data_IF_066727785443
#
_entry.id   IF_066727785443
#
_cell.length_a   1.000
_cell.length_b   1.000
_cell.length_c   1.000
_cell.angle_alpha   90.00
_cell.angle_beta   90.00
_cell.angle_gamma   90.00
#
_symmetry.space_group_name_H-M   'P 1'
#
loop_
_entity.id
_entity.type
_entity.pdbx_description
1 polymer ?
#
# COMPACT_ATOMS: atom_id res chain seq x y z
N UNK A 1 39.02 29.68 17.89
CA UNK A 1 39.16 27.96 17.72
C UNK A 1 37.70 27.45 17.44
N UNK A 2 37.00 28.32 16.50
CA UNK A 2 35.60 27.97 15.84
C UNK A 2 35.83 26.39 15.21
N UNK A 3 34.97 25.25 16.15
CA UNK A 3 34.34 24.55 15.59
C UNK A 3 33.09 24.23 15.08
N UNK A 4 33.03 23.98 13.33
CA UNK A 4 31.67 24.13 12.65
C UNK A 4 31.33 23.11 13.39
N UNK A 5 29.67 23.13 13.55
CA UNK A 5 29.16 22.17 14.34
C UNK A 5 27.83 21.20 12.91
N UNK A 6 28.63 21.81 12.30
CA UNK A 6 27.56 20.84 10.83
C UNK A 6 29.45 20.66 9.55
N UNK A 7 29.56 19.82 9.57
CA UNK A 7 30.11 19.10 8.90
C UNK A 7 28.96 18.24 7.72
N UNK A 8 28.47 19.10 6.55
CA UNK A 8 27.78 18.66 5.44
C UNK A 8 29.11 17.85 4.85
N UNK A 9 28.99 16.73 4.53
CA UNK A 9 30.06 16.03 3.35
C UNK A 9 28.99 16.26 2.13
N UNK A 10 30.06 17.39 1.37
CA UNK A 10 29.16 17.59 0.02
C UNK A 10 28.98 16.62 -0.55
N UNK A 11 29.68 15.02 -0.05
CA UNK A 11 30.07 14.27 -1.04
C UNK A 11 28.72 12.93 -0.62
N UNK A 12 27.89 13.09 0.28
CA UNK A 12 26.92 12.06 0.79
C UNK A 12 26.00 12.27 -0.18
N UNK A 13 25.98 11.54 -1.13
CA UNK A 13 24.96 11.05 -2.14
C UNK A 13 23.92 10.55 -0.90
N UNK A 14 23.16 10.96 -0.73
CA UNK A 14 21.89 10.37 -0.17
C UNK A 14 21.24 9.24 -1.29
N UNK A 15 21.92 8.16 -1.49
CA UNK A 15 20.72 7.08 -1.77
C UNK A 15 19.67 6.78 -1.54
N UNK A 16 18.26 8.01 -1.97
CA UNK A 16 17.24 7.76 -1.56
C UNK A 16 16.18 6.95 -3.04
N UNK A 17 15.87 5.69 -2.41
CA UNK A 17 15.31 5.49 -3.66
C UNK A 17 14.03 5.77 -4.19
N UNK A 18 13.74 6.11 -5.85
CA UNK A 18 12.86 7.02 -6.29
C UNK A 18 11.36 6.63 -5.97
N UNK A 19 11.24 5.03 -4.99
CA UNK A 19 9.71 5.48 -4.70
C UNK A 19 10.46 4.18 -3.25
N UNK A 20 9.36 4.68 -1.84
CA UNK A 20 9.92 4.03 -0.79
C UNK A 20 9.16 2.74 -0.92
N UNK A 21 10.37 2.26 0.36
CA UNK A 21 10.67 0.85 0.33
C UNK A 21 9.45 0.66 2.02
N UNK A 22 8.22 -0.23 1.43
CA UNK A 22 7.23 0.22 2.45
C UNK A 22 5.82 -0.86 2.06
N UNK A 23 5.12 -1.59 2.30
CA UNK A 23 3.30 -1.58 2.20
C UNK A 23 2.81 -0.30 1.85
N UNK A 24 2.28 -0.32 0.44
CA UNK A 24 1.78 0.34 -0.36
C UNK A 24 0.02 -0.03 -0.07
N UNK A 25 -1.03 0.77 0.12
CA UNK A 25 -1.91 0.28 -0.04
C UNK A 25 -2.49 0.68 -1.45
N UNK A 26 -2.28 -0.33 -2.18
CA UNK A 26 -3.34 -0.36 -3.89
C UNK A 26 -4.54 -0.03 -3.55
N UNK A 27 -5.48 -0.62 -3.56
CA UNK A 27 -6.80 -0.54 -3.35
C UNK A 27 -7.46 -1.55 -1.97
N UNK A 28 -8.91 -0.78 -2.16
CA UNK A 28 -10.20 -1.33 -1.16
C UNK A 28 -9.71 -2.92 -1.63
N UNK A 29 -10.21 -3.62 -0.72
CA UNK A 29 -10.76 -5.12 -1.10
C UNK A 29 -11.77 -5.43 -1.82
N UNK A 30 -12.80 -4.27 -1.27
CA UNK A 30 -14.00 -4.39 -2.12
C UNK A 30 -14.20 -4.21 -3.60
N UNK A 31 -12.89 -3.97 -3.78
CA UNK A 31 -13.00 -3.83 -5.30
C UNK A 31 -12.52 -4.65 -6.30
N UNK A 32 -12.11 -5.76 -5.25
CA UNK A 32 -11.81 -7.01 -6.14
C UNK A 32 -12.66 -7.92 -5.31
N UNK A 33 -13.74 -8.15 -6.02
CA UNK A 33 -14.60 -9.50 -5.10
C UNK A 33 -13.95 -10.35 -6.11
N UNK A 34 -14.41 -11.77 -5.66
CA UNK A 34 -14.66 -13.40 -5.78
C UNK A 34 -14.53 -13.31 -7.06
N UNK A 35 -13.61 -13.89 -8.20
CA UNK A 35 -13.74 -13.99 -9.16
C UNK A 35 -13.57 -12.98 -10.61
N UNK A 36 -12.80 -11.48 -9.80
CA UNK A 36 -12.25 -10.53 -10.65
C UNK A 36 -11.37 -10.20 -10.81
N UNK A 37 -10.52 -9.98 -11.86
CA UNK A 37 -9.62 -9.14 -11.93
C UNK A 37 -9.38 -7.91 -12.23
N UNK A 38 -8.66 -7.17 -11.58
CA UNK A 38 -8.00 -5.43 -11.94
C UNK A 38 -6.71 -5.16 -12.61
N UNK A 39 -6.56 -4.42 -13.37
CA UNK A 39 -5.29 -3.76 -14.25
C UNK A 39 -5.17 -2.66 -13.22
N UNK A 40 -3.89 -1.74 -12.69
CA UNK A 40 -3.53 -1.19 -12.04
C UNK A 40 -2.21 -0.65 -12.27
N UNK A 41 -1.80 0.69 -12.22
CA UNK A 41 -0.38 1.46 -11.77
C UNK A 41 0.14 1.26 -10.38
N UNK A 42 1.07 0.99 -10.01
CA UNK A 42 2.51 1.40 -8.89
C UNK A 42 3.70 1.56 -9.33
N UNK A 43 4.14 2.52 -8.73
CA UNK A 43 5.75 2.64 -9.03
C UNK A 43 6.23 2.67 -10.14
N UNK A 44 5.78 2.82 -11.03
CA UNK A 44 5.80 2.81 -12.16
C UNK A 44 5.70 1.46 -13.25
N UNK A 45 5.28 0.50 -12.71
CA UNK A 45 4.69 -0.61 -12.71
C UNK A 45 3.55 -1.20 -13.17
N UNK A 46 3.52 -1.37 -14.25
CA UNK A 46 1.81 -2.21 -14.50
C UNK A 46 1.31 -3.30 -14.48
N UNK A 47 0.21 -3.78 -13.37
CA UNK A 47 0.31 -5.11 -12.43
C UNK A 47 -1.03 -5.49 -12.79
N UNK A 48 -1.72 -6.48 -12.34
CA UNK A 48 -2.73 -7.68 -12.17
C UNK A 48 -3.03 -7.87 -10.85
N UNK A 49 -4.30 -7.14 -10.68
CA UNK A 49 -4.81 -8.07 -9.38
C UNK A 49 -5.13 -8.90 -9.53
N UNK A 50 -5.65 -10.08 -8.93
CA UNK A 50 -6.89 -11.26 -9.06
C UNK A 50 -7.43 -11.80 -7.70
N UNK A 51 -8.51 -11.89 -7.34
CA UNK A 51 -9.07 -12.83 -6.48
C UNK A 51 -10.05 -13.98 -6.96
N UNK A 52 -9.24 -15.38 -6.84
CA UNK A 52 -10.22 -16.60 -7.44
C UNK A 52 -11.24 -17.05 -6.18
N UNK A 53 -11.45 -18.18 -6.62
CA UNK A 53 -12.66 -19.05 -5.32
C UNK A 53 -11.92 -19.48 -4.38
N UNK A 54 -10.89 -19.45 -3.56
CA UNK A 54 -10.17 -19.63 -2.31
C UNK A 54 -10.70 -17.99 -1.64
N UNK A 55 -10.83 -17.14 -2.40
CA UNK A 55 -10.78 -15.65 -1.62
C UNK A 55 -9.42 -14.79 -1.25
N UNK A 56 -8.34 -15.77 -1.83
CA UNK A 56 -6.81 -15.11 -1.26
C UNK A 56 -6.97 -13.83 -2.75
N UNK A 57 -6.17 -12.82 -1.98
CA UNK A 57 -5.53 -12.00 -3.44
C UNK A 57 -4.41 -11.98 -3.93
N UNK A 58 -4.16 -11.82 -4.96
CA UNK A 58 -3.32 -12.30 -5.87
C UNK A 58 -2.71 -10.92 -6.93
N UNK A 59 -1.02 -10.57 -6.71
CA UNK A 59 -0.44 -9.54 -7.61
C UNK A 59 0.49 -9.71 -8.23
N UNK A 60 0.20 -9.81 -9.61
CA UNK A 60 1.81 -9.94 -10.63
C UNK A 60 2.09 -8.80 -11.25
N UNK A 61 2.33 -9.02 -11.99
CA UNK A 61 2.99 -7.90 -12.72
C UNK A 61 2.40 -8.53 -14.20
N UNK A 62 1.71 -7.39 -15.00
CA UNK A 62 0.57 -7.43 -15.99
C UNK A 62 1.08 -8.03 -17.32
N UNK A 63 1.94 -8.14 -17.45
CA UNK A 63 2.47 -8.32 -18.77
C UNK A 63 3.11 -9.92 -18.90
N UNK A 64 2.42 -10.95 -19.72
CA UNK A 64 2.48 -11.76 -19.89
C UNK A 64 3.68 -12.50 -20.53
N UNK A 65 4.36 -13.33 -20.02
CA UNK A 65 6.02 -13.67 -20.40
C UNK A 65 5.77 -14.20 -21.93
N UNK A 66 5.26 -14.97 -22.22
CA UNK A 66 4.97 -15.38 -23.61
C UNK A 66 4.99 -14.44 -25.16
N UNK A 67 3.77 -13.45 -24.94
CA UNK A 67 3.75 -12.65 -26.06
C UNK A 67 3.95 -10.90 -26.04
N UNK A 68 4.02 -10.49 -24.24
CA UNK A 68 3.39 -9.01 -23.58
C UNK A 68 2.00 -9.16 -23.87
N UNK A 69 0.76 -10.16 -23.72
CA UNK A 69 -0.31 -9.44 -23.64
C UNK A 69 -0.49 -8.89 -21.80
N UNK A 70 -1.84 -7.66 -21.97
CA UNK A 70 -1.40 -7.45 -20.66
C UNK A 70 -2.78 -8.72 -19.86
N UNK A 71 -2.18 -9.14 -18.84
CA UNK A 71 -2.91 -10.45 -18.06
C UNK A 71 -4.10 -9.25 -17.53
N UNK A 72 -4.35 -8.26 -16.90
CA UNK A 72 -5.51 -7.71 -16.38
C UNK A 72 -6.30 -6.78 -17.47
N UNK A 73 -6.20 -7.26 -18.72
CA UNK A 73 -7.09 -6.57 -19.76
C UNK A 73 -7.61 -8.02 -20.29
N UNK A 74 -8.80 -8.35 -20.09
CA UNK A 74 -9.16 -9.30 -21.29
C UNK A 74 -9.02 -10.52 -20.38
N UNK A 75 -8.00 -10.48 -19.54
CA UNK A 75 -7.62 -11.98 -18.81
C UNK A 75 -8.83 -12.10 -17.69
N UNK A 76 -8.80 -13.37 -17.12
CA UNK A 76 -10.06 -13.84 -16.13
C UNK A 76 -9.38 -14.88 -15.17
N UNK A 77 -10.22 -14.79 -14.07
CA UNK A 77 -9.57 -16.21 -13.07
C UNK A 77 -10.12 -17.35 -13.64
N UNK A 78 -9.43 -18.30 -13.66
CA UNK A 78 -9.78 -19.88 -13.66
C UNK A 78 -9.01 -20.57 -12.46
N UNK A 79 -9.51 -21.81 -12.55
CA UNK A 79 -9.21 -22.84 -11.19
C UNK A 79 -8.40 -23.61 -12.01
N UNK A 80 -7.07 -23.76 -11.56
CA UNK A 80 -6.13 -25.45 -12.39
C UNK A 80 -5.48 -25.75 -11.38
N UNK A 81 -5.82 -27.22 -11.22
CA UNK A 81 -5.34 -28.15 -9.72
C UNK A 81 -5.47 -27.04 -8.57
N UNK A 82 -6.07 -26.77 -8.08
CA UNK A 82 -7.29 -26.68 -6.78
C UNK A 82 -6.43 -24.63 -6.76
N UNK A 83 -5.93 -24.34 -7.75
CA UNK A 83 -4.92 -23.10 -7.38
C UNK A 83 -5.33 -22.19 -7.62
N UNK A 84 -5.94 -20.93 -7.29
CA UNK A 84 -6.46 -20.13 -8.31
C UNK A 84 -5.34 -19.42 -9.50
N UNK A 85 -5.66 -19.20 -10.76
CA UNK A 85 -4.75 -18.82 -11.69
C UNK A 85 -5.51 -17.37 -12.60
N UNK A 86 -4.89 -16.82 -12.97
CA UNK A 86 -5.06 -16.04 -14.07
C UNK A 86 -4.62 -16.53 -15.71
N UNK A 87 -5.78 -16.40 -16.31
CA UNK A 87 -5.67 -16.82 -17.76
C UNK A 87 -5.73 -15.80 -18.33
N UNK A 88 -4.62 -15.94 -19.62
CA UNK A 88 -4.06 -14.86 -20.47
C UNK A 88 -4.43 -14.44 -21.55
N UNK A 89 -5.18 -13.54 -21.73
CA UNK A 89 -6.88 -13.44 -22.96
C UNK A 89 -6.13 -13.80 -24.41
N UNK A 90 -5.09 -13.81 -24.49
CA UNK A 90 -4.25 -14.12 -25.74
C UNK A 90 -3.97 -15.97 -26.44
N UNK A 91 -3.11 -16.34 -25.62
CA UNK A 91 -3.31 -17.63 -26.06
C UNK A 91 -3.74 -18.50 -24.76
N UNK A 92 -4.52 -18.16 -23.78
CA UNK A 92 -5.27 -18.97 -22.76
C UNK A 92 -3.95 -19.55 -22.12
N UNK A 93 -2.87 -19.11 -21.45
CA UNK A 93 -1.43 -19.37 -20.75
C UNK A 93 -2.11 -18.97 -19.46
N UNK A 94 -1.95 -19.82 -18.55
CA UNK A 94 -2.35 -19.43 -16.79
C UNK A 94 -1.39 -19.70 -16.25
N UNK A 95 -1.59 -18.24 -15.15
CA UNK A 95 -0.53 -18.12 -14.18
C UNK A 95 -1.16 -18.51 -12.78
N UNK A 96 -0.40 -19.20 -11.92
CA UNK A 96 -0.89 -18.87 -10.56
C UNK A 96 -0.47 -17.95 -9.47
N UNK A 97 -1.21 -17.80 -8.47
CA UNK A 97 -0.78 -16.27 -8.01
C UNK A 97 0.74 -16.53 -6.98
N UNK A 98 1.27 -17.62 -7.45
CA UNK A 98 2.98 -18.05 -7.14
C UNK A 98 3.41 -17.04 -8.35
N UNK A 99 2.95 -17.18 -9.71
CA UNK A 99 3.22 -16.45 -10.86
C UNK A 99 4.10 -17.52 -11.67
N UNK A 100 3.74 -18.78 -10.94
CA UNK A 100 4.35 -19.94 -12.03
C UNK A 100 3.37 -19.96 -12.68
N UNK A 101 3.96 -20.58 -14.00
CA UNK A 101 3.00 -21.14 -15.45
C UNK A 101 2.13 -22.34 -15.11
N UNK A 102 1.22 -22.71 -14.90
CA UNK A 102 0.32 -23.50 -14.33
C UNK A 102 -0.07 -24.30 -15.49
N UNK A 103 -0.59 -23.98 -16.81
CA UNK A 103 -1.21 -24.58 -17.77
C UNK A 103 -0.70 -23.49 -19.18
N UNK A 104 -0.43 -24.13 -20.07
CA UNK A 104 -0.46 -24.35 -21.27
C UNK A 104 -1.68 -24.77 -22.35
N UNK A 105 -2.61 -24.17 -22.74
CA UNK A 105 -3.62 -25.24 -23.70
C UNK A 105 -2.85 -25.99 -24.68
N UNK A 106 -2.78 -27.38 -24.67
CA UNK A 106 -2.38 -28.33 -25.18
C UNK A 106 -1.28 -28.74 -25.22
N UNK A 107 -0.66 -28.60 -23.87
CA UNK A 107 0.91 -28.99 -23.60
C UNK A 107 0.18 -30.00 -22.36
N UNK A 108 1.17 -31.19 -22.41
CA UNK A 108 1.13 -32.09 -21.52
C UNK A 108 1.78 -31.89 -20.35
N UNK A 109 1.49 -32.27 -19.48
CA UNK A 109 2.25 -31.78 -17.74
C UNK A 109 3.74 -31.94 -18.28
N UNK A 110 4.12 -33.19 -18.71
CA UNK A 110 5.85 -33.62 -18.32
C UNK A 110 6.44 -32.39 -19.27
N UNK A 111 5.57 -31.72 -20.22
CA UNK A 111 6.49 -30.94 -21.33
C UNK A 111 6.24 -29.30 -20.51
N UNK A 112 5.49 -29.23 -19.93
CA UNK A 112 4.93 -27.93 -19.00
C UNK A 112 6.11 -27.95 -18.31
N UNK A 113 6.81 -29.17 -17.43
CA UNK A 113 7.83 -28.90 -16.71
C UNK A 113 8.97 -28.56 -16.86
N UNK A 114 9.40 -28.49 -18.09
CA UNK A 114 10.21 -27.91 -19.04
C UNK A 114 10.45 -26.23 -19.23
N UNK A 115 8.72 -25.79 -19.03
CA UNK A 115 8.70 -24.18 -19.14
C UNK A 115 9.45 -23.78 -18.17
N UNK A 116 9.66 -22.44 -18.16
CA UNK A 116 10.10 -21.47 -17.39
C UNK A 116 9.83 -19.87 -17.56
N UNK A 117 8.30 -20.11 -18.04
CA UNK A 117 8.32 -19.04 -18.08
C UNK A 117 7.37 -18.56 -16.39
N UNK A 118 7.89 -17.48 -16.13
CA UNK A 118 7.45 -16.99 -14.37
C UNK A 118 6.48 -15.18 -15.00
N UNK A 119 5.52 -14.97 -14.33
CA UNK A 119 5.38 -13.36 -14.11
C UNK A 119 5.55 -13.19 -12.77
N UNK A 120 6.57 -12.27 -12.57
CA UNK A 120 7.02 -11.90 -11.20
C UNK A 120 5.74 -11.45 -10.29
N UNK A 121 5.78 -11.91 -9.19
CA UNK A 121 4.64 -11.88 -8.16
C UNK A 121 5.13 -10.80 -7.04
N UNK A 122 4.17 -9.91 -6.60
CA UNK A 122 4.41 -8.91 -5.73
C UNK A 122 3.87 -9.16 -4.67
N UNK A 123 4.97 -8.88 -3.44
CA UNK A 123 3.84 -9.70 -1.86
C UNK A 123 2.80 -8.73 -1.47
N UNK A 124 1.60 -9.35 -0.94
CA UNK A 124 0.27 -8.86 -0.97
C UNK A 124 0.48 -9.63 0.35
N UNK A 125 -0.44 -8.36 0.85
CA UNK A 125 -1.47 -8.59 1.96
C UNK A 125 -3.11 -8.08 2.29
N UNK A 126 -3.59 -8.79 2.31
CA UNK A 126 -5.08 -8.25 2.53
C UNK A 126 -5.54 -8.18 4.06
N UNK A 127 -5.82 -6.85 4.61
CA UNK A 127 -5.81 -6.66 5.95
C UNK A 127 -6.76 -5.04 6.25
N UNK A 128 -7.17 -5.11 7.05
CA UNK A 128 -7.91 -3.78 7.63
C UNK A 128 -8.88 -3.31 6.08
N UNK A 129 -9.91 -3.97 5.29
CA UNK A 129 -10.34 -3.79 4.46
C UNK A 129 -9.10 -3.38 2.82
N UNK A 130 -8.66 -3.40 3.00
CA UNK A 130 -7.37 -2.72 1.75
C UNK A 130 -6.38 -4.02 1.55
N UNK A 131 -5.81 -3.69 0.61
CA UNK A 131 -5.06 -4.68 -0.46
C UNK A 131 -3.98 -3.61 -0.65
N UNK A 132 -2.95 -4.58 0.18
CA UNK A 132 -1.64 -3.90 0.71
C UNK A 132 -0.39 -4.68 -0.41
N UNK A 133 0.70 -3.82 -1.55
CA UNK A 133 1.37 -4.52 -2.37
C UNK A 133 2.91 -4.09 -1.49
N UNK A 134 3.85 -4.65 -1.46
CA UNK A 134 5.16 -4.32 -0.88
C UNK A 134 6.07 -3.96 -2.11
N UNK A 135 6.52 -2.74 -1.81
CA UNK A 135 7.47 -2.37 -2.37
C UNK A 135 9.15 -2.31 -1.85
N UNK A 136 10.18 -3.03 -2.82
CA UNK A 136 11.43 -2.78 -2.23
C UNK A 136 12.03 -2.09 -3.40
N UNK A 137 13.33 -0.94 -3.51
CA UNK A 137 13.78 -0.77 -4.69
C UNK A 137 14.97 -1.97 -5.22
N UNK A 138 15.44 -2.71 -4.24
CA UNK A 138 16.49 -3.71 -4.85
C UNK A 138 15.50 -5.20 -4.38
N UNK A 139 14.36 -5.28 -4.19
CA UNK A 139 13.53 -6.53 -4.36
C UNK A 139 13.93 -7.16 -2.76
N UNK A 140 13.70 -6.80 -1.65
CA UNK A 140 14.22 -7.42 -0.17
C UNK A 140 12.98 -7.73 -0.15
N UNK A 141 12.34 -8.64 1.05
CA UNK A 141 11.42 -8.81 1.42
C UNK A 141 11.10 -8.19 2.59
N UNK A 142 9.58 -7.93 2.63
CA UNK A 142 9.11 -7.63 4.14
C UNK A 142 9.60 -7.51 5.44
N UNK A 143 10.66 -6.56 5.66
CA UNK A 143 10.99 -6.58 6.97
C UNK A 143 9.81 -6.05 8.15
N UNK A 144 8.72 -4.70 8.14
CA UNK A 144 7.62 -4.55 8.76
C UNK A 144 6.24 -4.78 8.01
N UNK A 145 5.17 -5.01 8.49
CA UNK A 145 3.62 -4.88 8.39
C UNK A 145 2.56 -4.11 8.84
N UNK A 146 1.81 -4.13 8.06
CA UNK A 146 0.69 -3.12 8.37
C UNK A 146 0.31 -3.71 9.88
N UNK A 147 -0.19 -2.60 10.67
CA UNK A 147 -0.61 -2.80 11.72
C UNK A 147 -2.05 -3.37 11.68
N UNK A 148 -3.05 -4.64 12.50
CA UNK A 148 -4.28 -5.11 12.16
C UNK A 148 -5.08 -3.65 13.51
N UNK A 149 -5.58 -2.77 12.51
CA UNK A 149 -6.53 -1.91 13.74
C UNK A 149 -7.49 -2.26 14.05
N UNK A 150 -8.22 -3.22 12.85
CA UNK A 150 -9.43 -3.59 12.93
C UNK A 150 -9.69 -4.64 13.97
N UNK A 151 -8.44 -5.73 13.95
CA UNK A 151 -8.20 -6.38 15.32
C UNK A 151 -7.94 -5.79 16.54
N UNK A 152 -7.46 -4.71 16.44
CA UNK A 152 -7.35 -4.06 17.51
C UNK A 152 -8.38 -2.80 18.05
N UNK A 153 -9.00 -2.19 17.31
CA UNK A 153 -9.77 -1.45 18.13
C UNK A 153 -11.45 -1.68 17.78
N UNK A 154 -11.44 -3.05 17.00
CA UNK A 154 -12.99 -3.62 16.91
C UNK A 154 -13.15 -3.88 16.00
N UNK A 155 -14.34 -4.96 15.37
CA UNK A 155 -15.23 -4.91 14.23
C UNK A 155 -16.06 -4.18 13.80
N UNK A 156 -16.59 -2.91 15.00
CA UNK A 156 -17.66 -2.19 14.46
C UNK A 156 -16.94 -0.81 13.65
N UNK A 157 -15.55 -0.91 13.36
CA UNK A 157 -14.93 0.03 12.64
C UNK A 157 -15.13 -0.13 11.01
N UNK A 158 -15.39 0.56 10.34
CA UNK A 158 -15.31 0.05 8.82
C UNK A 158 -15.09 1.28 7.91
N UNK A 159 -14.51 1.23 6.71
CA UNK A 159 -14.42 2.29 6.12
C UNK A 159 -15.62 2.60 5.59
N UNK A 160 -16.05 3.79 6.06
CA UNK A 160 -17.42 4.01 5.49
C UNK A 160 -17.11 4.73 4.36
N UNK A 161 -15.94 5.45 3.67
CA UNK A 161 -15.79 6.35 2.51
C UNK A 161 -14.27 5.64 2.22
N UNK A 162 -14.18 5.46 0.84
CA UNK A 162 -12.48 5.77 0.11
C UNK A 162 -13.21 6.69 -0.63
N UNK A 163 -12.20 7.18 -0.96
CA UNK A 163 -12.02 8.36 -1.94
C UNK A 163 -10.16 8.32 -2.63
N UNK A 164 -10.25 8.31 -3.55
CA UNK A 164 -9.12 8.18 -4.67
C UNK A 164 -9.35 9.49 -5.44
N UNK A 165 -7.83 10.16 -6.31
CA UNK A 165 -7.60 10.90 -6.93
C UNK A 165 -6.03 10.95 -7.90
N UNK A 166 -6.25 10.84 -8.26
CA UNK A 166 -4.47 11.02 -9.79
C UNK A 166 -3.90 12.26 -8.95
N UNK A 167 -2.99 13.16 -8.95
CA UNK A 167 -2.45 13.49 -8.33
C UNK A 167 -1.02 13.84 -9.56
N UNK A 168 -0.36 14.71 -10.66
CA UNK A 168 0.33 14.83 -11.08
C UNK A 168 1.30 15.34 -10.12
N UNK A 169 1.81 14.66 -9.37
CA UNK A 169 3.13 15.24 -8.44
C UNK A 169 3.84 14.47 -7.38
N UNK A 170 5.00 15.13 -7.15
CA UNK A 170 5.67 13.62 -6.54
C UNK A 170 4.89 13.29 -4.72
N UNK A 171 4.72 12.51 -5.12
CA UNK A 171 3.67 11.52 -3.57
C UNK A 171 4.37 12.23 -2.35
N UNK A 172 5.74 12.55 -2.08
CA UNK A 172 6.28 12.98 -0.99
C UNK A 172 5.83 14.55 -0.48
N UNK A 173 5.20 15.55 -1.83
CA UNK A 173 4.50 16.32 -1.67
C UNK A 173 2.91 16.45 -0.56
N UNK A 174 2.46 15.18 -0.57
CA UNK A 174 1.38 15.07 0.46
C UNK A 174 1.80 14.57 1.48
N UNK A 175 3.03 13.97 2.05
CA UNK A 175 3.67 13.94 3.08
C UNK A 175 4.13 15.43 3.91
N UNK A 176 4.80 16.08 3.08
CA UNK A 176 4.87 17.51 3.89
C UNK A 176 3.96 18.44 4.83
N UNK A 177 2.52 17.79 4.18
CA UNK A 177 1.08 18.29 4.63
C UNK A 177 1.57 18.33 6.29
N UNK A 178 1.83 16.37 7.17
CA UNK A 178 1.90 15.83 7.98
C UNK A 178 3.18 16.73 8.78
N UNK A 179 3.74 17.67 8.67
CA UNK A 179 4.66 18.75 9.76
C UNK A 179 4.26 20.22 9.49
N UNK A 180 3.30 20.89 8.49
CA UNK A 180 2.62 22.24 8.41
C UNK A 180 1.88 21.88 9.55
N UNK A 181 1.74 22.71 10.67
CA UNK A 181 1.02 23.05 11.30
C UNK A 181 0.21 24.14 10.99
N UNK A 182 0.38 25.42 10.51
CA UNK A 182 -0.36 26.58 10.00
C UNK A 182 -1.18 26.03 8.96
N UNK A 183 -0.80 24.82 8.29
CA UNK A 183 -2.28 24.97 7.25
C UNK A 183 -3.69 24.60 8.22
N UNK A 184 -3.58 23.95 8.73
CA UNK A 184 -4.82 24.09 9.97
C UNK A 184 -5.83 24.95 10.41
N UNK A 185 -4.68 26.63 10.39
CA UNK A 185 -5.56 27.77 10.82
C UNK A 185 -5.91 27.86 8.75
N UNK A 186 -4.90 28.46 8.22
CA UNK A 186 -5.22 28.68 6.89
C UNK A 186 -6.62 27.69 5.83
N UNK A 187 -6.73 26.22 5.59
CA UNK A 187 -6.76 25.55 5.28
C UNK A 187 -8.35 24.90 5.53
N UNK A 188 -8.75 25.35 7.18
CA UNK A 188 -9.59 24.29 7.89
C UNK A 188 -10.15 25.37 8.91
N UNK A 189 -9.34 26.29 9.14
CA UNK A 189 -10.24 27.46 9.73
C UNK A 189 -10.13 26.89 11.08
N UNK A 190 -9.29 26.45 11.72
CA UNK A 190 -9.40 25.39 12.99
C UNK A 190 -8.14 26.45 13.44
N UNK A 191 -8.59 26.62 14.93
CA UNK A 191 -7.31 27.51 15.65
C UNK A 191 -6.88 25.77 16.45
N UNK A 192 -5.68 26.13 16.55
CA UNK A 192 -4.73 24.50 16.45
C UNK A 192 -4.30 25.50 18.40
N UNK A 193 -5.45 25.37 19.49
CA UNK A 193 -5.16 26.24 20.49
C UNK A 193 -3.92 25.45 21.51
N UNK A 194 -3.71 24.33 21.52
CA UNK A 194 -2.07 24.14 22.43
C UNK A 194 -1.34 23.16 21.86
N UNK A 195 -0.63 23.40 20.71
CA UNK A 195 0.33 22.19 20.76
C UNK A 195 1.37 22.39 21.55
N UNK A 196 1.27 22.33 22.75
CA UNK A 196 2.73 22.15 23.87
C UNK A 196 3.42 21.21 23.77
N UNK A 197 3.01 20.04 23.23
CA UNK A 197 3.91 18.54 22.96
C UNK A 197 3.51 18.23 21.43
N UNK A 198 3.76 18.53 20.62
CA UNK A 198 3.70 17.51 19.38
C UNK A 198 4.96 16.36 18.98
N UNK A 199 4.64 15.26 20.49
CA UNK A 199 5.49 14.01 20.62
C UNK A 199 5.51 13.23 19.27
N UNK A 200 6.67 13.84 18.20
CA UNK A 200 6.91 12.71 16.79
C UNK A 200 7.45 12.24 17.17
N UNK A 201 6.95 10.74 17.35
CA UNK A 201 8.18 9.73 17.82
C UNK A 201 8.55 9.27 16.14
N UNK A 202 9.17 9.79 15.66
CA UNK A 202 10.40 9.20 14.10
C UNK A 202 10.83 7.56 15.14
N UNK A 203 9.94 6.62 15.22
CA UNK A 203 11.05 5.64 15.33
C UNK A 203 11.46 5.26 13.69
N UNK A 204 13.03 5.89 13.57
CA UNK A 204 13.98 5.18 12.62
C UNK A 204 14.15 3.80 12.89
N UNK A 205 14.26 2.85 12.48
CA UNK A 205 15.55 2.22 12.48
C UNK A 205 16.37 2.01 11.39
N UNK A 206 17.51 2.53 11.36
CA UNK A 206 19.03 2.29 10.56
C UNK A 206 19.15 0.90 10.63
N UNK A 207 18.68 0.68 9.25
CA UNK A 207 19.20 -0.63 8.54
C UNK A 207 20.82 -0.99 9.20
N UNK A 208 21.40 -1.98 9.15
CA UNK A 208 22.83 -2.06 8.58
C UNK A 208 23.68 -1.41 7.26
N UNK A 209 22.63 -1.32 6.44
CA UNK A 209 23.03 -0.51 5.11
C UNK A 209 22.27 0.90 5.18
N UNK A 210 22.59 1.46 5.77
CA UNK A 210 22.03 2.98 6.19
C UNK A 210 20.92 3.67 5.72
N UNK A 211 20.04 2.92 5.66
CA UNK A 211 18.57 3.21 4.71
C UNK A 211 18.07 3.61 6.25
N UNK A 212 16.89 4.81 6.29
CA UNK A 212 16.58 4.92 7.42
C UNK A 212 15.11 4.77 6.85
N UNK A 213 14.43 3.98 7.39
CA UNK A 213 12.61 3.45 7.64
C UNK A 213 12.47 4.08 8.90
N UNK A 214 11.61 4.87 8.50
CA UNK A 214 10.44 5.78 9.75
C UNK A 214 9.05 5.23 9.49
N UNK A 215 8.66 5.22 10.70
CA UNK A 215 7.16 5.70 11.21
C UNK A 215 7.22 6.63 11.75
N UNK A 216 6.20 7.68 11.21
CA UNK A 216 5.88 9.02 12.16
C UNK A 216 4.71 8.70 12.97
N UNK A 217 4.31 8.63 14.06
CA UNK A 217 3.24 8.55 14.67
C UNK A 217 3.61 9.92 15.35
N UNK A 218 2.36 10.63 14.75
CA UNK A 218 1.27 11.90 14.98
C UNK A 218 0.65 11.81 16.73
N UNK A 219 1.30 11.87 17.63
CA UNK A 219 0.48 12.11 18.60
C UNK A 219 -0.02 13.63 19.17
N UNK A 220 -1.09 13.85 18.45
CA UNK A 220 -1.80 15.38 18.68
C UNK A 220 -2.78 15.29 20.46
N UNK A 221 -1.99 15.64 20.92
CA UNK A 221 -2.96 15.51 22.58
C UNK A 221 -3.60 17.30 22.49
N UNK A 222 -4.87 17.25 22.32
CA UNK A 222 -5.08 18.47 22.72
C UNK A 222 -6.47 19.22 21.78
N UNK A 223 -7.29 18.92 21.58
CA UNK A 223 -8.32 19.35 20.73
C UNK A 223 -9.66 18.84 22.07
N UNK A 224 -10.20 19.94 22.68
CA UNK A 224 -11.11 20.24 23.46
C UNK A 224 -12.25 20.88 22.75
N UNK A 225 -12.89 20.22 21.33
CA UNK A 225 -14.53 20.09 21.16
C UNK A 225 -14.56 18.98 20.68
N UNK A 226 -15.09 17.82 20.95
CA UNK A 226 -15.63 16.95 20.94
C UNK A 226 -14.45 15.56 21.19
N UNK A 227 -14.73 15.37 22.25
CA UNK A 227 -13.91 14.16 22.80
C UNK A 227 -13.94 13.01 21.55
N UNK A 228 -12.75 12.48 20.73
CA UNK A 228 -12.58 11.19 20.51
C UNK A 228 -11.09 11.20 19.95
N UNK A 229 -9.94 10.41 20.84
CA UNK A 229 -8.63 9.98 20.15
C UNK A 229 -8.33 9.71 18.57
N UNK A 230 -7.75 10.65 17.96
CA UNK A 230 -7.38 10.85 16.83
C UNK A 230 -5.98 9.75 16.28
N UNK A 231 -5.70 9.01 15.30
CA UNK A 231 -4.56 7.89 15.13
C UNK A 231 -4.44 8.46 13.84
N UNK A 232 -3.52 9.07 12.99
CA UNK A 232 -3.42 9.29 11.86
C UNK A 232 -2.53 7.98 11.77
N UNK A 233 -2.35 7.07 10.59
CA UNK A 233 -1.22 6.17 10.36
C UNK A 233 -0.98 6.31 8.41
N UNK A 234 0.20 7.17 8.62
CA UNK A 234 0.49 7.39 7.30
C UNK A 234 1.56 6.28 6.93
N UNK A 235 1.19 5.77 6.22
CA UNK A 235 1.87 4.45 5.93
C UNK A 235 1.64 4.27 3.75
N UNK A 236 2.32 4.63 3.71
CA UNK A 236 1.97 5.06 2.02
C UNK A 236 0.58 6.23 1.76
N UNK A 237 0.32 6.34 0.61
CA UNK A 237 -0.80 7.59 0.35
C UNK A 237 -1.81 7.12 0.56
N UNK A 238 -2.30 6.38 1.32
CA UNK A 238 -3.30 6.08 2.00
C UNK A 238 -3.66 6.65 3.39
N UNK A 239 -4.36 8.15 3.28
CA UNK A 239 -4.70 8.43 4.84
C UNK A 239 -6.05 8.30 4.85
N UNK A 240 -5.80 7.39 6.16
CA UNK A 240 -7.08 6.61 6.89
C UNK A 240 -7.43 7.64 8.05
N UNK A 241 -8.47 8.07 7.75
CA UNK A 241 -9.06 9.10 8.63
C UNK A 241 -10.30 8.43 9.30
N UNK A 242 -10.13 8.30 10.90
CA UNK A 242 -11.43 7.84 11.75
C UNK A 242 -12.13 8.89 12.48
N UNK A 243 -12.81 9.20 12.16
CA UNK A 243 -14.22 9.13 12.80
C UNK A 243 -14.58 8.27 13.19
N UNK A 244 -14.24 8.32 14.96
CA UNK A 244 -14.97 7.97 15.99
C UNK A 244 -16.01 8.70 16.19
N UNK A 245 -17.75 7.81 16.38
CA UNK A 245 -18.90 8.17 16.81
C UNK A 245 -19.03 9.39 17.01
N UNK A 246 -19.97 10.06 15.81
CA UNK A 246 -20.89 11.33 16.16
C UNK A 246 -21.59 10.86 17.54
N UNK A 247 -21.98 12.19 18.50
CA UNK A 247 -22.85 11.94 19.78
C UNK A 247 -24.18 12.57 19.12
N UNK A 248 -24.96 12.25 18.64
CA UNK A 248 -25.74 14.02 18.35
C UNK A 248 -26.35 14.35 19.41
N UNK A 249 -26.13 13.99 21.21
CA UNK A 249 -26.81 14.84 22.03
C UNK A 249 -26.19 15.98 22.16
N UNK A 250 -24.81 16.77 21.59
CA UNK A 250 -24.21 17.67 21.37
C UNK A 250 -24.57 18.63 20.26
N UNK A 251 -25.05 18.56 19.88
CA UNK A 251 -26.21 19.39 19.23
C UNK A 251 -27.69 20.00 20.11
N UNK A 252 -27.09 20.39 20.81
CA UNK A 252 -28.75 21.52 21.59
C UNK A 252 -29.39 21.75 21.02
N UNK A 253 -30.86 21.94 21.23
CA UNK A 253 -31.54 22.20 20.21
C UNK A 253 -31.73 23.34 19.52
#
# INVERSE_FOLDING_TARGET
MSRSVFGHDQNAQIDCPQFPNTWIGAMPSRSLPLNAVKHFEMCGQQLVAFRGGSGAVHVLSAYCPHLGANLGIGGHVVTESGDDCIQCPFHGWRFGGDGQCKRIPNLNDSDLKAVKAVVKKWQTIEKNELIYVWHHSEGSDPDHYPEDFLAKYGHNLSFRYYYSRHMDSNFEVVGENCGDLEHFARLHGSVVPYLTTTKFSFDTTRSADNEIAGFATIYVLGFELITQPWKLWFGSPVMVQHLLGYDNSLLGP
#
